data_IF_913182682767
#
_entry.id   IF_913182682767
#
_cell.length_a   1.000
_cell.length_b   1.000
_cell.length_c   1.000
_cell.angle_alpha   90.00
_cell.angle_beta   90.00
_cell.angle_gamma   90.00
#
_symmetry.space_group_name_H-M   'P 1'
#
loop_
_entity.id
_entity.type
_entity.pdbx_description
1 polymer ?
#
# COMPACT_ATOMS: atom_id res chain seq x y z
N UNK A 1 -4.76 -6.02 -9.48
CA UNK A 1 -3.61 -4.95 -8.99
C UNK A 1 -3.99 -4.35 -7.61
N UNK A 2 -3.48 -4.35 -6.77
CA UNK A 2 -3.63 -4.05 -5.15
C UNK A 2 -2.90 -2.87 -5.25
N UNK A 3 -2.65 -1.85 -5.84
CA UNK A 3 -1.88 -0.55 -5.93
C UNK A 3 -3.50 0.40 -6.17
N UNK A 4 -3.52 1.57 -5.15
CA UNK A 4 -4.99 2.36 -5.20
C UNK A 4 -2.99 4.03 -5.79
N UNK A 5 -3.90 4.61 -6.99
CA UNK A 5 -2.93 6.02 -7.32
C UNK A 5 -4.30 6.57 -7.40
N UNK A 6 -3.30 8.41 -6.92
CA UNK A 6 -4.49 9.41 -6.72
C UNK A 6 -4.82 9.97 -8.25
N UNK A 7 -5.58 10.19 -8.44
CA UNK A 7 -6.56 10.87 -9.74
C UNK A 7 -7.32 12.30 -9.47
N UNK A 8 -7.50 12.98 -10.47
CA UNK A 8 -8.26 13.72 -10.60
C UNK A 8 -9.54 13.38 -11.55
N UNK A 9 -10.65 13.16 -10.35
CA UNK A 9 -12.22 12.21 -11.55
C UNK A 9 -12.99 13.42 -12.06
N UNK A 10 -13.66 12.98 -12.83
CA UNK A 10 -14.25 13.35 -13.53
C UNK A 10 -15.92 12.67 -13.89
N UNK A 11 -17.09 12.96 -13.20
CA UNK A 11 -18.22 12.15 -13.58
C UNK A 11 -18.78 12.31 -15.02
N UNK A 12 -18.94 11.45 -15.27
CA UNK A 12 -19.77 11.17 -16.70
C UNK A 12 -21.41 10.74 -16.30
N UNK A 13 -22.69 11.71 -16.37
CA UNK A 13 -23.55 11.36 -15.80
C UNK A 13 -24.32 10.26 -17.31
N UNK A 14 -23.87 10.23 -18.51
CA UNK A 14 -24.71 9.72 -19.83
C UNK A 14 -24.43 8.33 -19.44
N UNK A 15 -23.29 8.10 -18.82
CA UNK A 15 -22.40 6.59 -18.89
C UNK A 15 -22.68 5.88 -17.17
N UNK A 16 -22.72 6.87 -16.37
CA UNK A 16 -22.58 6.59 -14.56
C UNK A 16 -21.47 6.11 -14.53
N UNK A 17 -19.93 6.54 -15.41
CA UNK A 17 -18.91 6.36 -14.71
C UNK A 17 -18.25 7.43 -14.97
N UNK A 18 -16.76 7.56 -14.47
CA UNK A 18 -15.49 8.57 -14.42
C UNK A 18 -14.68 8.33 -15.32
N UNK A 19 -14.15 9.53 -15.66
CA UNK A 19 -12.89 9.63 -16.30
C UNK A 19 -11.93 10.02 -15.37
N UNK A 20 -11.00 9.13 -15.10
CA UNK A 20 -9.39 9.65 -14.49
C UNK A 20 -8.72 10.21 -14.92
N UNK A 21 -7.97 10.92 -14.33
CA UNK A 21 -6.26 11.72 -15.23
C UNK A 21 -5.93 11.73 -14.11
N UNK A 22 -4.48 11.08 -14.15
CA UNK A 22 -3.65 10.50 -13.41
C UNK A 22 -2.32 11.56 -13.47
N UNK A 23 -1.64 12.41 -11.99
CA UNK A 23 -0.54 13.24 -12.84
C UNK A 23 0.45 12.78 -13.43
N UNK A 24 1.01 13.59 -13.88
CA UNK A 24 1.95 13.41 -15.20
C UNK A 24 3.13 12.91 -14.20
N UNK A 25 4.12 12.02 -15.02
CA UNK A 25 5.16 11.28 -14.35
C UNK A 25 6.30 11.42 -14.87
N UNK A 26 7.03 12.21 -14.19
CA UNK A 26 8.54 13.06 -14.78
C UNK A 26 8.29 13.45 -16.43
N UNK A 27 8.81 12.74 -17.30
CA UNK A 27 8.60 13.23 -18.63
C UNK A 27 7.52 12.59 -19.54
N UNK A 28 6.51 11.44 -18.38
CA UNK A 28 5.71 10.86 -19.42
C UNK A 28 4.52 11.87 -19.37
N UNK A 29 3.60 11.51 -20.66
CA UNK A 29 2.63 12.47 -21.08
C UNK A 29 1.20 12.32 -19.75
N UNK A 30 0.56 12.78 -19.41
CA UNK A 30 -1.04 12.73 -18.49
C UNK A 30 -1.68 11.10 -19.06
N UNK A 31 -1.85 10.35 -17.99
CA UNK A 31 -2.63 9.13 -18.19
C UNK A 31 -3.97 9.78 -18.15
N UNK A 32 -5.02 9.32 -18.74
CA UNK A 32 -6.30 9.24 -18.60
C UNK A 32 -7.05 8.20 -18.95
N UNK A 33 -7.87 7.57 -18.12
CA UNK A 33 -8.76 6.27 -18.25
C UNK A 33 -9.92 6.77 -18.01
N UNK A 34 -10.87 6.30 -18.99
CA UNK A 34 -11.91 6.28 -19.60
C UNK A 34 -12.74 5.35 -19.02
N UNK A 35 -14.22 5.39 -18.55
CA UNK A 35 -14.81 4.65 -18.24
C UNK A 35 -14.76 4.31 -16.78
N UNK A 36 -13.81 4.81 -15.95
CA UNK A 36 -14.09 4.00 -14.50
C UNK A 36 -15.30 4.11 -13.28
N UNK A 37 -15.05 2.50 -12.46
CA UNK A 37 -16.57 2.35 -12.02
C UNK A 37 -16.07 2.61 -10.84
N UNK A 38 -17.42 2.70 -9.95
CA UNK A 38 -17.94 3.79 -9.05
C UNK A 38 -16.96 2.33 -7.64
N UNK A 39 -17.09 1.42 -7.67
CA UNK A 39 -16.33 0.09 -7.29
C UNK A 39 -14.59 0.56 -7.19
N UNK A 40 -14.11 1.08 -8.30
CA UNK A 40 -12.67 1.04 -8.35
C UNK A 40 -12.39 2.70 -7.79
N UNK A 41 -12.97 3.47 -7.00
CA UNK A 41 -13.07 4.86 -6.40
C UNK A 41 -12.53 4.33 -4.97
N UNK A 42 -12.03 5.57 -4.46
CA UNK A 42 -12.00 5.65 -3.01
C UNK A 42 -11.33 6.95 -2.31
N UNK A 43 -12.09 7.57 -1.85
CA UNK A 43 -11.38 8.69 -1.22
C UNK A 43 -9.77 8.53 -0.91
N UNK A 44 -8.82 9.73 -0.90
CA UNK A 44 -7.26 9.29 -0.24
C UNK A 44 -7.64 9.22 1.19
N UNK A 45 -6.72 8.26 1.57
CA UNK A 45 -6.69 7.90 2.97
C UNK A 45 -6.02 9.54 3.64
N UNK A 46 -5.19 9.96 3.49
CA UNK A 46 -5.25 11.00 3.79
C UNK A 46 -4.88 12.60 2.82
N UNK A 47 -5.05 13.58 3.28
CA UNK A 47 -5.10 14.96 2.66
C UNK A 47 -3.29 15.04 2.28
N UNK A 48 -2.45 14.28 1.82
CA UNK A 48 -0.90 14.53 1.08
C UNK A 48 -1.23 14.85 0.09
N UNK A 49 0.13 15.14 -0.34
CA UNK A 49 0.42 15.28 -1.84
C UNK A 49 0.83 14.04 -2.25
N UNK A 50 0.91 13.32 -3.26
CA UNK A 50 1.55 12.21 -3.57
C UNK A 50 2.39 11.81 -3.91
N UNK A 51 3.13 13.10 -3.96
CA UNK A 51 4.96 13.07 -4.44
C UNK A 51 5.23 13.24 -3.00
N UNK A 52 4.93 13.63 -1.40
CA UNK A 52 5.62 13.39 -0.42
C UNK A 52 5.07 12.05 0.27
N UNK A 53 6.12 11.84 1.08
CA UNK A 53 6.39 10.73 1.88
C UNK A 53 5.22 10.83 3.34
N UNK A 54 4.25 10.11 3.13
CA UNK A 54 3.36 9.89 4.38
C UNK A 54 3.98 9.68 5.62
N UNK A 55 3.55 10.59 6.77
CA UNK A 55 4.64 10.72 8.01
C UNK A 55 3.59 9.55 8.82
N UNK A 56 4.13 8.70 9.56
CA UNK A 56 3.30 7.23 9.62
C UNK A 56 3.51 7.61 11.18
N UNK A 57 2.34 8.05 11.90
CA UNK A 57 1.68 7.86 13.26
C UNK A 57 1.46 6.66 13.94
N UNK A 58 1.30 5.71 13.38
CA UNK A 58 0.53 3.97 14.02
C UNK A 58 1.79 3.22 13.90
N UNK A 59 3.18 3.51 13.41
CA UNK A 59 4.47 2.57 13.71
C UNK A 59 4.44 1.62 14.95
N UNK A 60 4.31 2.09 15.68
CA UNK A 60 4.29 2.12 17.55
C UNK A 60 3.61 0.77 17.73
N UNK A 61 2.47 1.21 17.15
CA UNK A 61 1.09 0.36 17.42
C UNK A 61 1.07 -0.99 16.47
N UNK A 62 1.90 -1.17 15.37
CA UNK A 62 1.84 -2.07 14.91
C UNK A 62 1.94 -3.78 15.32
N UNK A 63 1.23 -5.00 15.07
CA UNK A 63 1.18 -6.26 15.18
C UNK A 63 1.23 -7.08 14.80
N UNK A 64 1.07 -8.40 15.02
CA UNK A 64 1.26 -8.93 13.99
C UNK A 64 -0.66 -9.56 13.96
N UNK A 65 -0.71 -9.70 12.22
CA UNK A 65 -2.02 -9.59 11.73
C UNK A 65 -2.66 -8.28 11.65
N UNK A 66 -2.57 -7.08 11.78
CA UNK A 66 -2.54 -6.02 11.60
C UNK A 66 -2.92 -5.60 10.00
N UNK A 67 -3.62 -5.01 9.42
CA UNK A 67 -3.84 -4.42 7.98
C UNK A 67 -3.39 -3.39 7.54
N UNK A 68 -2.35 -3.30 6.81
CA UNK A 68 -1.91 -1.99 6.41
C UNK A 68 -1.90 -1.35 5.43
N UNK A 69 -1.96 0.15 4.57
CA UNK A 69 -1.03 0.65 3.84
C UNK A 69 -0.34 1.04 3.53
N UNK A 70 0.70 0.68 2.62
CA UNK A 70 2.02 1.40 2.36
C UNK A 70 2.29 2.00 1.41
N UNK A 71 2.86 3.16 1.08
CA UNK A 71 3.54 4.03 0.11
C UNK A 71 4.50 3.34 -0.59
N UNK A 72 4.38 3.07 -2.01
CA UNK A 72 5.58 2.44 -2.83
C UNK A 72 5.37 3.23 -4.14
N UNK A 73 6.27 3.76 -4.85
CA UNK A 73 6.78 4.35 -5.70
C UNK A 73 7.93 3.54 -6.40
N UNK A 74 7.88 3.60 -8.03
CA UNK A 74 8.83 2.95 -9.19
C UNK A 74 10.46 3.72 -8.87
N UNK A 75 9.93 4.55 -9.09
CA UNK A 75 11.54 6.23 -8.89
C UNK A 75 10.77 7.18 -7.79
N UNK A 76 12.17 7.91 -7.80
CA UNK A 76 11.79 9.14 -7.29
C UNK A 76 11.52 10.36 -8.48
N UNK A 77 10.59 9.86 -9.64
CA UNK A 77 10.06 11.03 -10.47
C UNK A 77 8.48 10.32 -10.68
N UNK A 78 8.56 9.32 -9.34
CA UNK A 78 7.13 8.95 -9.79
C UNK A 78 6.08 9.34 -8.36
N UNK A 79 5.19 9.89 -8.40
CA UNK A 79 3.96 9.91 -6.94
C UNK A 79 4.00 8.34 -6.36
N UNK A 80 4.10 8.41 -5.33
CA UNK A 80 3.23 7.13 -4.45
C UNK A 80 2.22 6.65 -4.66
N UNK A 81 2.41 5.43 -5.15
CA UNK A 81 0.72 4.85 -4.75
C UNK A 81 0.43 3.95 -3.33
N UNK A 82 -0.72 3.55 -3.32
CA UNK A 82 -0.63 2.96 -1.85
C UNK A 82 -1.25 1.53 -2.25
N UNK A 83 -0.45 0.50 -1.71
CA UNK A 83 0.10 -0.73 -1.25
C UNK A 83 -1.14 -1.73 -0.27
N UNK A 84 -2.00 -2.61 -0.39
CA UNK A 84 -2.52 -3.17 0.73
C UNK A 84 -1.04 -4.36 1.19
N UNK A 85 -0.88 -4.23 2.33
CA UNK A 85 0.07 -5.58 3.04
C UNK A 85 -0.83 -5.47 4.54
N UNK A 86 -0.31 -6.83 5.16
CA UNK A 86 -0.57 -7.20 6.52
C UNK A 86 0.82 -7.17 7.16
N UNK A 87 0.54 -7.09 8.83
CA UNK A 87 2.08 -7.17 9.50
C UNK A 87 2.10 -8.36 9.67
N UNK A 88 3.29 -9.48 9.51
CA UNK A 88 3.62 -10.40 9.63
C UNK A 88 4.24 -10.77 10.90
N UNK A 89 5.00 -11.89 11.30
CA UNK A 89 5.19 -12.13 12.51
C UNK A 89 6.77 -12.14 12.03
N UNK A 90 8.31 -11.93 12.96
CA UNK A 90 9.59 -12.01 12.77
C UNK A 90 9.79 -13.48 12.29
N UNK A 91 10.72 -13.39 11.54
CA UNK A 91 11.39 -15.39 10.80
C UNK A 91 11.78 -16.01 11.99
N UNK A 92 12.64 -15.41 13.45
CA UNK A 92 12.61 -15.82 14.71
C UNK A 92 11.41 -15.93 15.37
N UNK A 93 10.43 -15.74 15.23
CA UNK A 93 8.73 -16.21 15.81
C UNK A 93 7.97 -17.08 15.13
N UNK A 94 7.63 -18.24 15.97
CA UNK A 94 7.19 -19.39 15.53
C UNK A 94 5.38 -19.23 15.91
N UNK A 95 5.25 -17.73 15.65
CA UNK A 95 3.40 -17.47 15.57
C UNK A 95 2.78 -17.82 16.63
N UNK A 96 3.20 -18.26 18.26
CA UNK A 96 2.82 -18.70 18.81
C UNK A 96 1.88 -17.36 19.45
N UNK A 97 0.55 -17.06 19.92
CA UNK A 97 0.03 -16.01 20.34
C UNK A 97 0.23 -15.60 21.61
N UNK A 98 0.45 -16.87 22.92
CA UNK A 98 1.39 -16.66 24.32
C UNK A 98 2.42 -16.52 23.80
N UNK A 99 3.35 -16.32 23.20
CA UNK A 99 4.52 -15.72 23.38
C UNK A 99 5.07 -14.69 21.97
N UNK A 100 5.04 -14.53 20.90
CA UNK A 100 4.71 -13.82 20.62
C UNK A 100 5.22 -12.28 21.03
N UNK A 101 6.63 -12.07 20.79
CA UNK A 101 6.83 -10.68 21.12
C UNK A 101 7.07 -9.36 19.83
N UNK A 102 7.09 -10.11 19.00
CA UNK A 102 7.09 -8.94 17.51
C UNK A 102 6.24 -7.55 17.85
N UNK A 103 5.68 -7.43 18.57
CA UNK A 103 4.67 -6.08 18.28
C UNK A 103 5.87 -4.95 19.82
N UNK A 104 6.44 -5.73 20.35
CA UNK A 104 7.62 -5.01 21.10
C UNK A 104 9.27 -5.15 20.07
N UNK A 105 9.30 -5.60 19.17
CA UNK A 105 10.75 -5.71 18.41
C UNK A 105 10.27 -4.20 17.59
N UNK A 106 11.63 -3.65 17.18
CA UNK A 106 12.13 -2.17 16.19
C UNK A 106 11.48 -2.95 15.23
N UNK A 107 11.50 -3.97 14.68
CA UNK A 107 12.02 -4.04 13.75
C UNK A 107 10.25 -5.10 12.90
N UNK A 108 9.43 -4.84 11.80
CA UNK A 108 8.35 -5.08 11.44
C UNK A 108 8.74 -5.64 10.37
N UNK A 109 7.85 -6.77 9.99
CA UNK A 109 7.50 -7.21 9.05
C UNK A 109 6.54 -7.25 8.46
N UNK A 110 6.28 -6.89 7.02
CA UNK A 110 4.94 -6.74 6.12
C UNK A 110 5.05 -7.79 5.19
N UNK A 111 3.59 -8.22 5.25
CA UNK A 111 3.83 -9.33 4.48
C UNK A 111 2.57 -8.99 3.45
N UNK A 112 2.76 -9.69 1.77
CA UNK A 112 2.14 -8.74 0.74
C UNK A 112 1.89 -10.59 -0.04
N UNK A 113 0.57 -10.81 0.74
CA UNK A 113 -0.18 -12.09 0.55
C UNK A 113 -0.77 -12.18 -0.98
N UNK A 114 -0.69 -11.01 -1.59
CA UNK A 114 -0.60 -11.77 -2.77
C UNK A 114 0.12 -12.01 -4.21
N UNK A 115 1.64 -12.25 -3.47
CA UNK A 115 2.60 -12.58 -4.24
C UNK A 115 3.29 -13.93 -3.36
N UNK A 116 3.89 -15.10 -4.31
CA UNK A 116 3.78 -15.63 -4.10
C UNK A 116 5.10 -16.13 -2.84
N UNK A 117 5.02 -17.11 -2.48
CA UNK A 117 5.97 -17.73 -1.03
C UNK A 117 7.39 -17.04 -1.46
N UNK A 118 7.88 -17.38 -2.24
CA UNK A 118 9.33 -17.16 -3.06
C UNK A 118 9.06 -16.05 -3.63
N UNK A 119 8.57 -15.03 -3.96
CA UNK A 119 8.72 -13.48 -4.32
C UNK A 119 9.31 -13.13 -3.21
N UNK A 120 10.48 -12.26 -3.92
CA UNK A 120 11.10 -11.10 -3.48
C UNK A 120 10.19 -10.06 -2.99
N UNK A 121 9.11 -9.64 -3.79
CA UNK A 121 7.92 -8.91 -3.18
C UNK A 121 6.79 -9.25 -1.87
N UNK A 122 7.12 -10.57 -1.65
CA UNK A 122 6.52 -11.37 -0.51
C UNK A 122 6.74 -10.61 0.69
N UNK A 123 7.96 -10.39 1.11
CA UNK A 123 7.94 -9.32 2.77
C UNK A 123 9.09 -8.38 2.13
N UNK A 124 8.82 -7.35 3.14
CA UNK A 124 9.77 -6.31 3.68
C UNK A 124 9.89 -6.20 5.12
N UNK A 125 11.22 -5.66 5.18
CA UNK A 125 11.69 -5.52 6.89
C UNK A 125 11.51 -3.74 7.16
N UNK A 126 10.69 -3.04 7.74
CA UNK A 126 10.77 -1.71 8.41
C UNK A 126 11.43 -1.46 9.67
N UNK A 127 12.06 -0.55 10.43
CA UNK A 127 12.40 0.12 11.52
C UNK A 127 11.09 0.88 12.42
N UNK A 128 10.41 0.58 12.93
CA UNK A 128 9.32 1.49 13.36
C UNK A 128 9.86 2.75 14.42
N UNK A 129 11.04 2.85 14.98
CA UNK A 129 11.69 3.91 15.40
C UNK A 129 12.53 4.87 14.43
N UNK A 130 13.13 4.42 13.67
CA UNK A 130 14.12 5.26 12.80
C UNK A 130 13.13 5.02 11.45
N UNK A 131 11.91 4.63 10.76
CA UNK A 131 11.59 4.40 9.65
C UNK A 131 11.91 5.55 8.55
N UNK A 132 12.16 5.53 7.13
CA UNK A 132 11.62 6.35 6.59
C UNK A 132 11.42 6.00 5.24
N UNK A 133 12.03 6.89 4.22
CA UNK A 133 11.64 5.88 2.91
C UNK A 133 13.14 5.09 3.00
N UNK A 134 12.85 3.50 2.31
CA UNK A 134 13.48 2.86 2.23
C UNK A 134 13.62 2.55 0.46
N UNK A 135 14.70 1.68 -0.23
CA UNK A 135 14.24 0.94 -0.83
C UNK A 135 15.29 1.62 -2.11
N UNK A 136 15.21 1.08 -3.35
CA UNK A 136 16.05 1.25 -4.51
C UNK A 136 15.74 1.89 -6.25
N UNK A 137 16.68 2.09 -6.88
CA UNK A 137 15.82 1.93 -8.38
C UNK A 137 15.54 0.73 -8.88
N UNK A 138 16.16 -0.43 -8.37
CA UNK A 138 15.49 -1.54 -9.05
C UNK A 138 14.52 -2.47 -8.39
N UNK A 139 14.05 -2.11 -7.37
CA UNK A 139 12.50 -2.66 -6.44
C UNK A 139 11.69 -1.20 -6.35
N UNK A 140 12.02 -0.14 -6.23
CA UNK A 140 11.30 1.08 -5.86
C UNK A 140 11.66 1.29 -4.99
N UNK A 141 11.00 2.44 -4.35
CA UNK A 141 10.61 3.14 -3.02
C UNK A 141 9.55 2.86 -2.04
N UNK A 142 9.48 2.78 -1.15
CA UNK A 142 8.42 2.22 -0.13
C UNK A 142 8.67 3.13 1.19
N UNK A 143 7.46 3.38 2.24
CA UNK A 143 7.61 4.03 3.31
C UNK A 143 6.81 4.55 4.19
N UNK A 144 5.82 5.19 3.76
CA UNK A 144 4.55 5.83 4.74
C UNK A 144 4.02 4.90 4.88
N UNK A 145 3.10 4.49 5.96
CA UNK A 145 2.46 3.22 6.06
C UNK A 145 1.23 3.81 7.01
N UNK A 146 -0.08 3.54 6.48
CA UNK A 146 -1.23 4.04 7.65
C UNK A 146 -1.55 2.59 7.80
N UNK A 147 -2.08 2.26 9.18
CA UNK A 147 -2.84 1.44 10.28
C UNK A 147 -4.73 1.17 9.59
N UNK A 148 -4.98 0.33 8.59
CA UNK A 148 -6.28 0.34 8.82
C UNK A 148 -6.66 -0.28 9.76
N UNK A 149 -7.95 0.29 10.06
CA UNK A 149 -8.79 0.33 11.56
C UNK A 149 -9.79 -0.68 11.56
N UNK A 150 -10.66 -0.38 10.22
CA UNK A 150 -11.96 -1.08 10.13
C UNK A 150 -12.24 -2.43 9.26
N UNK A 151 -13.23 -3.15 9.40
CA UNK A 151 -13.14 -4.21 8.88
C UNK A 151 -13.56 -4.04 7.16
N UNK A 152 -14.43 -2.55 7.16
CA UNK A 152 -14.88 -1.66 5.71
C UNK A 152 -13.62 -1.76 4.88
N UNK A 153 -12.62 -0.74 5.24
CA UNK A 153 -11.45 -0.29 4.70
C UNK A 153 -10.47 -1.59 3.90
N UNK A 154 -10.41 -2.66 4.69
CA UNK A 154 -9.63 -3.49 4.35
C UNK A 154 -10.47 -4.66 3.46
N UNK A 155 -11.93 -5.22 3.69
CA UNK A 155 -12.94 -5.61 2.83
C UNK A 155 -12.48 -5.20 1.35
N UNK A 156 -12.80 -3.81 1.03
CA UNK A 156 -12.70 -3.01 -0.01
C UNK A 156 -11.17 -3.55 -0.63
N UNK A 157 -9.98 -3.67 0.24
CA UNK A 157 -9.11 -4.44 -0.78
C UNK A 157 -8.91 -5.94 -1.02
N UNK A 158 -9.57 -6.33 -0.09
CA UNK A 158 -9.95 -8.10 -0.67
C UNK A 158 -10.72 -8.19 -1.91
N UNK A 159 -11.48 -7.02 -1.76
CA UNK A 159 -12.58 -7.69 -3.04
C UNK A 159 -11.83 -7.38 -4.40
N UNK A 160 -10.74 -6.40 -4.48
CA UNK A 160 -9.98 -5.92 -5.47
C UNK A 160 -8.49 -7.13 -5.49
N UNK A 161 -8.72 -8.19 -4.54
CA UNK A 161 -7.53 -9.34 -4.89
C UNK A 161 -7.73 -10.11 -6.07
N UNK A 162 -6.41 -9.90 -7.05
CA UNK A 162 -6.35 -11.07 -7.79
C UNK A 162 -6.82 -12.25 -7.56
N UNK A 163 -7.88 -12.84 -8.93
CA UNK A 163 -7.99 -14.05 -8.13
C UNK A 163 -6.81 -15.48 -8.27
N UNK A 164 -5.45 -14.62 -9.02
CA UNK A 164 -4.70 -15.79 -8.84
C UNK A 164 -3.46 -14.82 -8.26
N UNK A 165 -2.42 -15.60 -7.06
CA UNK A 165 -1.42 -15.46 -6.93
C UNK A 165 -0.57 -14.64 -8.41
N UNK A 166 0.25 -13.84 -7.69
CA UNK A 166 1.20 -12.90 -8.60
C UNK A 166 2.27 -13.78 -8.11
N UNK A 167 3.17 -13.90 -9.59
CA UNK A 167 4.71 -14.66 -9.09
C UNK A 167 5.96 -13.43 -8.59
#
# INVERSE_FOLDING_TARGET
MLSCYDAELSYDSRTDTFRARYPPHGRRTIVIEEGVQWDRLRAPPVDTSPHDLHVSDCLNDLRPGDHIEIQWRRNKEFPYGWWYGVVGHLESCDGNENHCRCDNNDTVMLEFNQYTPGSRWRRAAINRKEHREEGNEADGFYGGIIKLNTNEEFSMWKQLWPTEVLE
#
